data_IF_814298110584
#
_entry.id   IF_814298110584
#
_cell.length_a   1.000
_cell.length_b   1.000
_cell.length_c   1.000
_cell.angle_alpha   90.00
_cell.angle_beta   90.00
_cell.angle_gamma   90.00
#
_symmetry.space_group_name_H-M   'P 1'
#
loop_
_entity.id
_entity.type
_entity.pdbx_description
1 polymer ?
#
# COMPACT_ATOMS: atom_id res chain seq x y z
N UNK A 1 -0.29 13.09 21.26
CA UNK A 1 -0.23 14.41 19.84
C UNK A 1 -0.63 15.58 20.31
N UNK A 2 0.67 16.54 19.66
CA UNK A 2 0.10 17.74 20.22
C UNK A 2 -1.36 18.76 19.53
N UNK A 3 -1.90 19.67 20.26
CA UNK A 3 -2.98 20.14 19.79
C UNK A 3 -2.47 21.61 18.66
N UNK A 4 -1.24 21.60 19.36
CA UNK A 4 -0.66 23.08 18.63
C UNK A 4 0.30 23.36 17.48
N UNK A 5 1.31 21.42 17.93
CA UNK A 5 2.31 21.51 16.98
C UNK A 5 2.28 20.39 16.29
N UNK A 6 2.24 20.62 14.85
CA UNK A 6 2.37 19.47 13.66
C UNK A 6 3.70 18.38 13.84
N UNK A 7 3.61 17.15 14.13
CA UNK A 7 5.00 16.34 14.25
C UNK A 7 5.49 16.47 12.89
N UNK A 8 7.13 16.57 13.16
CA UNK A 8 7.85 16.57 11.84
C UNK A 8 7.66 14.75 11.47
N UNK A 9 7.91 15.21 10.03
CA UNK A 9 7.69 13.84 8.99
C UNK A 9 9.22 13.15 8.90
N UNK A 10 9.28 12.13 9.27
CA UNK A 10 11.13 11.72 8.94
C UNK A 10 10.85 11.07 7.59
N UNK A 11 12.10 11.52 6.62
CA UNK A 11 12.26 11.06 5.61
C UNK A 11 12.31 9.65 5.28
N UNK A 12 12.05 8.42 4.59
CA UNK A 12 12.28 7.46 4.32
C UNK A 12 13.12 7.25 3.14
N UNK A 13 14.69 6.35 3.12
CA UNK A 13 15.17 5.90 2.26
C UNK A 13 14.67 5.23 1.27
N UNK A 14 15.47 5.67 0.11
CA UNK A 14 14.83 4.21 -1.64
C UNK A 14 15.44 3.32 -1.03
N UNK A 15 14.91 2.10 -1.31
CA UNK A 15 15.31 1.13 -1.59
C UNK A 15 16.05 0.67 -1.62
N UNK A 16 17.34 -0.76 -1.54
CA UNK A 16 18.51 -1.27 -1.59
C UNK A 16 18.48 -1.86 -2.92
N UNK A 17 17.59 -2.63 -3.58
CA UNK A 17 17.42 -3.20 -4.66
C UNK A 17 17.17 -2.63 -6.01
N UNK A 18 15.79 -1.75 -5.34
CA UNK A 18 15.13 -1.29 -6.65
C UNK A 18 15.34 0.24 -6.38
N UNK A 19 16.06 0.75 -5.78
CA UNK A 19 15.90 2.42 -5.42
C UNK A 19 15.18 3.25 -5.53
N UNK A 20 13.96 2.32 -5.37
CA UNK A 20 12.29 2.99 -4.97
C UNK A 20 11.96 3.28 -3.65
N UNK A 21 11.51 4.98 -3.21
CA UNK A 21 10.87 4.73 -1.83
C UNK A 21 9.75 4.10 -1.72
N UNK A 22 8.75 3.69 -2.67
CA UNK A 22 7.62 3.10 -2.84
C UNK A 22 8.02 1.94 -2.07
N UNK A 23 8.52 0.88 -2.95
CA UNK A 23 9.09 -0.01 -1.92
C UNK A 23 9.52 -0.12 -0.71
N UNK A 24 10.80 0.97 -0.29
CA UNK A 24 10.25 0.58 1.26
C UNK A 24 9.35 1.06 1.66
N UNK A 25 8.50 2.06 1.11
CA UNK A 25 7.36 1.71 2.01
C UNK A 25 6.34 0.66 1.95
N UNK A 26 6.33 -0.18 1.05
CA UNK A 26 5.46 -1.47 0.63
C UNK A 26 6.54 -2.32 2.42
N UNK A 27 7.84 -2.80 2.17
CA UNK A 27 8.27 -3.31 2.82
C UNK A 27 8.01 -2.74 4.38
N UNK A 28 8.12 -1.63 4.97
CA UNK A 28 7.05 -0.92 6.03
C UNK A 28 6.21 -1.10 6.60
N UNK A 29 5.14 -1.56 5.29
CA UNK A 29 3.70 -1.85 5.85
C UNK A 29 3.88 -3.28 5.94
N UNK A 30 4.17 -4.01 5.17
CA UNK A 30 3.98 -5.53 5.28
C UNK A 30 5.05 -5.80 6.90
N UNK A 31 5.50 -5.12 7.45
CA UNK A 31 6.73 -5.60 8.45
C UNK A 31 5.81 -5.68 9.32
N UNK A 32 6.35 -6.65 10.22
CA UNK A 32 5.25 -6.60 11.71
C UNK A 32 6.59 -7.17 12.60
N UNK A 33 5.88 -6.55 13.76
CA UNK A 33 7.63 -6.37 15.46
C UNK A 33 8.68 -6.48 14.74
N UNK A 34 9.02 -5.63 14.01
CA UNK A 34 10.17 -4.71 13.39
C UNK A 34 10.69 -5.80 12.54
N UNK A 35 10.50 -7.24 12.40
CA UNK A 35 10.99 -8.51 11.56
C UNK A 35 11.23 -7.67 10.29
N UNK A 36 12.20 -6.72 9.81
CA UNK A 36 12.39 -6.32 8.51
C UNK A 36 13.19 -7.14 7.57
N UNK A 37 14.11 -8.21 7.60
CA UNK A 37 14.67 -9.10 6.87
C UNK A 37 13.63 -9.74 6.23
N UNK A 38 12.67 -10.25 7.03
CA UNK A 38 11.48 -11.14 6.85
C UNK A 38 10.40 -10.38 5.92
N UNK A 39 10.37 -9.09 5.90
CA UNK A 39 9.59 -8.57 5.13
C UNK A 39 9.78 -7.84 3.84
N UNK A 40 11.31 -7.55 3.68
CA UNK A 40 11.95 -7.91 2.65
C UNK A 40 12.15 -9.16 1.36
N UNK A 41 11.95 -10.19 2.33
CA UNK A 41 12.41 -11.90 1.59
C UNK A 41 10.64 -11.89 1.11
N UNK A 42 9.90 -11.74 2.23
CA UNK A 42 8.41 -11.25 1.46
C UNK A 42 8.25 -10.58 0.00
N UNK A 43 8.34 -9.05 0.46
CA UNK A 43 8.42 -8.10 -0.80
C UNK A 43 9.28 -8.36 -2.10
N UNK A 44 10.50 -8.81 -2.06
CA UNK A 44 11.13 -9.44 -3.13
C UNK A 44 10.80 -10.59 -3.57
N UNK A 45 10.57 -11.42 -2.71
CA UNK A 45 9.85 -13.19 -3.39
C UNK A 45 8.58 -12.75 -4.63
N UNK A 46 7.18 -11.74 -3.70
CA UNK A 46 6.37 -11.41 -4.21
C UNK A 46 6.43 -10.75 -5.67
N UNK A 47 8.10 -9.68 -5.90
CA UNK A 47 7.96 -9.28 -7.26
C UNK A 47 8.58 -9.96 -7.76
N UNK A 48 9.61 -11.30 -7.23
CA UNK A 48 9.76 -12.10 -8.42
C UNK A 48 8.61 -13.44 -8.96
N UNK A 49 7.23 -13.35 -8.64
CA UNK A 49 6.86 -13.72 -8.86
C UNK A 49 5.64 -13.02 -9.70
N UNK A 50 5.78 -12.22 -9.40
CA UNK A 50 4.95 -11.14 -10.32
C UNK A 50 5.82 -10.60 -11.68
N UNK A 51 6.95 -10.61 -11.43
CA UNK A 51 8.04 -10.65 -13.10
C UNK A 51 7.54 -12.07 -14.02
N UNK A 52 7.44 -13.27 -13.29
CA UNK A 52 7.40 -14.95 -13.36
C UNK A 52 6.08 -14.59 -14.37
N UNK A 53 4.72 -13.70 -13.81
CA UNK A 53 3.68 -14.06 -14.25
C UNK A 53 3.51 -13.26 -15.22
N UNK A 54 4.20 -11.67 -14.94
CA UNK A 54 3.63 -10.54 -16.17
C UNK A 54 4.91 -10.19 -17.41
N UNK A 55 5.87 -10.66 -17.10
CA UNK A 55 6.95 -11.08 -17.95
C UNK A 55 7.33 -9.51 -18.05
N UNK A 56 7.08 -8.64 -17.31
CA UNK A 56 7.26 -7.01 -17.29
C UNK A 56 8.06 -6.59 -15.75
N UNK A 57 8.89 -5.38 -15.82
CA UNK A 57 9.59 -5.02 -14.80
C UNK A 57 8.39 -4.77 -13.52
N UNK A 58 8.77 -5.36 -12.91
CA UNK A 58 8.47 -5.59 -11.20
C UNK A 58 7.63 -4.06 -10.67
N UNK A 59 9.18 -3.19 -10.55
CA UNK A 59 8.40 -2.56 -10.28
C UNK A 59 7.50 -1.44 -10.88
N UNK A 60 7.04 -0.98 -12.35
CA UNK A 60 6.18 -0.48 -12.71
C UNK A 60 5.00 -1.22 -12.97
N UNK A 61 5.01 -1.93 -12.88
CA UNK A 61 3.48 -2.79 -12.35
C UNK A 61 3.20 -2.63 -10.96
N UNK A 62 4.25 -2.56 -9.59
CA UNK A 62 3.94 -1.88 -8.55
C UNK A 62 3.51 -0.70 -8.62
N UNK A 63 4.27 0.47 -9.40
CA UNK A 63 3.67 1.68 -9.49
C UNK A 63 1.99 1.57 -10.11
N UNK A 64 1.65 1.09 -11.36
CA UNK A 64 0.81 0.76 -11.72
C UNK A 64 -0.34 0.05 -11.02
N UNK A 65 -0.07 -0.55 -10.16
CA UNK A 65 -1.13 -1.25 -9.67
C UNK A 65 -1.14 -0.11 -7.94
N UNK A 66 -0.39 0.30 -7.75
CA UNK A 66 -0.64 1.48 -6.58
C UNK A 66 -1.48 2.45 -6.83
N UNK A 67 -1.24 3.41 -8.22
CA UNK A 67 -2.03 3.84 -8.92
C UNK A 67 -3.62 3.81 -9.44
N UNK A 68 -4.07 2.66 -9.63
CA UNK A 68 -5.23 1.86 -9.97
C UNK A 68 -5.70 2.04 -8.26
N UNK A 69 -5.38 1.41 -7.26
CA UNK A 69 -5.91 1.82 -5.86
C UNK A 69 -5.97 2.91 -4.94
N UNK A 70 -5.46 3.56 -5.86
CA UNK A 70 -4.91 5.41 -5.03
C UNK A 70 -6.41 5.95 -5.20
N UNK A 71 -6.74 6.34 -3.50
CA UNK A 71 -8.40 7.07 -3.55
C UNK A 71 -7.87 8.33 -3.90
N UNK A 72 -9.01 9.29 -4.63
CA UNK A 72 -9.25 10.76 -5.00
C UNK A 72 -9.43 11.21 -3.85
N UNK A 73 -10.86 10.75 -3.44
CA UNK A 73 -11.83 11.07 -2.45
C UNK A 73 -11.65 10.28 -1.12
N UNK A 74 -11.91 11.00 -0.08
CA UNK A 74 -12.32 10.15 1.16
C UNK A 74 -13.67 10.64 1.59
N UNK A 75 -14.18 10.07 2.44
CA UNK A 75 -15.31 10.47 3.14
C UNK A 75 -15.11 10.49 4.64
N UNK A 76 -15.14 11.83 5.17
CA UNK A 76 -15.38 12.29 6.75
C UNK A 76 -16.51 12.78 7.24
N UNK A 77 -16.60 12.24 8.21
CA UNK A 77 -17.95 12.31 9.05
C UNK A 77 -17.81 13.56 9.93
N UNK A 78 -19.18 14.89 9.22
CA UNK A 78 -18.88 16.21 9.60
C UNK A 78 -20.62 16.10 10.34
N UNK A 79 -20.42 16.22 12.02
CA UNK A 79 -21.84 16.90 12.77
C UNK A 79 -22.40 18.21 12.28
N UNK A 80 -24.01 18.17 11.75
CA UNK A 80 -24.24 19.17 11.48
C UNK A 80 -25.93 19.34 12.04
N UNK A 81 -26.04 20.28 12.81
CA UNK A 81 -27.71 20.47 12.91
C UNK A 81 -28.27 18.77 13.55
N UNK A 82 -27.71 18.45 14.69
CA UNK A 82 -27.75 16.86 15.24
C UNK A 82 -27.27 16.25 14.69
N UNK A 83 -27.53 16.02 13.51
CA UNK A 83 -26.84 14.42 12.31
C UNK A 83 -25.65 14.83 11.82
N UNK A 84 -25.02 13.42 11.54
CA UNK A 84 -23.61 13.24 10.95
C UNK A 84 -23.57 12.74 9.53
N UNK A 85 -23.02 13.23 8.69
CA UNK A 85 -23.06 14.03 7.62
C UNK A 85 -21.91 12.85 7.17
N UNK A 86 -21.61 12.38 5.99
CA UNK A 86 -20.67 11.94 5.02
C UNK A 86 -20.32 12.87 4.00
N UNK A 87 -19.28 13.36 4.70
CA UNK A 87 -18.93 15.06 3.62
C UNK A 87 -17.36 14.12 2.58
N UNK A 88 -17.67 14.03 1.17
CA UNK A 88 -16.36 14.20 0.71
C UNK A 88 -15.01 15.03 0.58
N UNK A 89 -13.97 14.90 0.76
CA UNK A 89 -12.66 15.50 1.26
C UNK A 89 -11.49 15.14 0.34
N UNK A 90 -11.31 15.82 -0.66
CA UNK A 90 -9.80 15.10 -1.08
C UNK A 90 -8.50 14.79 -0.54
N UNK A 91 -8.40 13.73 -0.92
CA UNK A 91 -7.02 13.03 0.08
C UNK A 91 -5.80 13.63 -0.71
N UNK A 92 -4.83 13.63 0.53
CA UNK A 92 -3.58 14.51 0.15
C UNK A 92 -2.89 12.99 -0.52
N UNK A 93 -1.53 13.81 -1.46
CA UNK A 93 -1.12 12.80 -2.35
C UNK A 93 -0.22 11.50 -1.09
N UNK A 94 0.67 11.85 -0.44
CA UNK A 94 1.50 11.28 0.63
C UNK A 94 0.32 10.15 1.61
N UNK A 95 -1.02 10.84 1.82
CA UNK A 95 -2.05 9.79 2.33
C UNK A 95 -2.63 8.63 1.01
N UNK A 96 -2.64 9.28 0.10
CA UNK A 96 -3.31 8.31 -1.17
C UNK A 96 -2.36 6.90 -0.92
N UNK A 97 -1.21 7.17 -1.63
CA UNK A 97 0.23 6.36 -1.21
C UNK A 97 -0.23 4.85 -0.34
N UNK A 98 -0.13 5.91 1.10
CA UNK A 98 -0.47 5.36 1.98
C UNK A 98 -1.51 4.29 2.12
N UNK A 99 -2.87 4.86 1.63
CA UNK A 99 -4.12 4.17 2.19
C UNK A 99 -3.88 3.08 0.88
N UNK A 100 -3.56 3.29 -0.45
CA UNK A 100 -2.88 2.06 -1.31
C UNK A 100 -2.01 1.04 -1.02
N UNK A 101 -1.20 1.52 -0.22
CA UNK A 101 -0.09 0.43 0.58
C UNK A 101 -0.87 -0.19 1.47
N UNK A 102 -1.85 0.21 2.33
CA UNK A 102 -2.11 -0.34 3.73
C UNK A 102 -3.51 -1.20 2.96
N UNK A 103 -4.56 -0.92 1.76
CA UNK A 103 -5.22 -1.85 1.45
C UNK A 103 -4.57 -3.13 0.86
N UNK A 104 -4.02 -2.94 -0.22
CA UNK A 104 -2.99 -3.79 -0.73
C UNK A 104 -2.78 -5.04 0.18
N UNK A 105 -2.22 -4.11 1.28
CA UNK A 105 -1.54 -5.37 2.31
C UNK A 105 -2.31 -5.90 3.53
N UNK A 106 -3.49 -5.37 3.56
CA UNK A 106 -4.47 -6.00 4.28
C UNK A 106 -5.29 -6.94 3.86
N UNK A 107 -5.84 -6.70 2.15
CA UNK A 107 -6.32 -7.69 1.74
C UNK A 107 -5.89 -8.94 1.36
N UNK A 108 -4.58 -8.65 1.16
CA UNK A 108 -3.06 -10.07 1.02
C UNK A 108 -3.15 -10.74 1.96
N UNK A 109 -3.12 -10.15 3.50
CA UNK A 109 -3.27 -10.68 4.45
C UNK A 109 -4.88 -11.28 4.86
N UNK A 110 -6.02 -11.12 4.10
CA UNK A 110 -7.18 -11.55 4.17
C UNK A 110 -7.20 -13.18 3.52
N UNK A 111 -6.24 -13.07 2.72
CA UNK A 111 -6.73 -14.06 1.61
C UNK A 111 -5.84 -15.66 2.35
N UNK A 112 -7.22 -16.43 2.56
CA UNK A 112 -7.27 -17.70 3.70
C UNK A 112 -6.39 -18.88 2.61
N UNK A 113 -5.62 -19.39 3.51
CA UNK A 113 -4.89 -20.92 2.94
C UNK A 113 -3.47 -20.44 2.15
N UNK A 114 -3.09 -19.39 1.62
CA UNK A 114 -1.67 -18.61 0.56
C UNK A 114 -0.79 -17.96 1.57
N UNK A 115 0.47 -18.36 1.51
CA UNK A 115 1.57 -17.36 2.40
C UNK A 115 1.82 -15.83 1.52
N UNK A 116 2.09 -15.13 2.65
CA UNK A 116 1.89 -13.63 2.11
C UNK A 116 2.70 -13.57 1.54
N UNK A 117 4.11 -13.92 0.88
CA UNK A 117 4.72 -14.02 -0.49
C UNK A 117 4.12 -14.18 -1.83
N UNK A 118 3.00 -15.16 -2.43
CA UNK A 118 2.09 -15.64 -2.84
C UNK A 118 1.07 -14.69 -2.92
N UNK A 119 0.57 -14.25 -1.84
CA UNK A 119 -0.81 -13.75 -1.91
C UNK A 119 -0.52 -12.31 -2.13
N UNK A 120 0.25 -11.55 -1.66
CA UNK A 120 0.87 -10.45 -2.05
C UNK A 120 1.05 -10.30 -3.65
N UNK A 121 1.84 -11.15 -4.10
CA UNK A 121 2.12 -10.86 -5.48
C UNK A 121 0.50 -11.52 -6.26
N UNK A 122 -0.50 -12.03 -6.05
CA UNK A 122 -2.20 -11.96 -6.25
C UNK A 122 -2.44 -10.96 -6.25
N UNK A 123 -2.85 -9.91 -4.89
CA UNK A 123 -3.26 -8.63 -5.07
C UNK A 123 -2.53 -7.56 -5.79
N UNK A 124 -1.23 -7.62 -6.00
CA UNK A 124 -0.75 -6.71 -6.85
C UNK A 124 -0.66 -6.92 -8.60
N UNK A 125 -1.27 -8.29 -8.82
CA UNK A 125 -2.15 -8.56 -10.02
C UNK A 125 -3.22 -7.95 -10.42
N UNK A 126 -3.96 -8.16 -9.60
CA UNK A 126 -5.36 -8.00 -9.54
C UNK A 126 -5.36 -6.70 -9.47
N UNK A 127 -4.95 -5.74 -8.91
CA UNK A 127 -4.92 -4.29 -8.75
C UNK A 127 -4.66 -3.64 -10.09
N UNK A 128 -2.96 -3.89 -10.68
CA UNK A 128 -3.06 -4.01 -11.81
C UNK A 128 -3.73 -4.29 -12.55
N UNK A 129 -4.62 -5.55 -13.27
CA UNK A 129 -5.80 -5.90 -13.52
C UNK A 129 -7.17 -4.78 -13.11
N UNK A 130 -7.60 -3.82 -12.19
CA UNK A 130 -8.47 -3.65 -12.01
C UNK A 130 -9.28 -4.77 -11.17
N UNK A 131 -8.92 -5.91 -11.27
CA UNK A 131 -10.11 -6.81 -10.86
C UNK A 131 -10.08 -7.39 -9.03
N UNK A 132 -9.12 -6.42 -8.72
CA UNK A 132 -9.23 -7.05 -7.26
C UNK A 132 -10.16 -6.29 -6.14
N UNK A 133 -10.01 -6.74 -4.79
CA UNK A 133 -11.29 -6.10 -3.76
C UNK A 133 -10.50 -4.77 -2.88
N UNK A 134 -9.44 -4.52 -3.77
CA UNK A 134 -8.52 -3.50 -2.91
C UNK A 134 -8.34 -2.03 -3.97
#
# INVERSE_FOLDING_TARGET
MARRRRAIKRPVRPDALFHSVLVTQLINKVMRRGKKTVAEKIVYGAMELLHEKTKQNPLEVLEKAVANVKPELEVKSRRVGGATYQVPVEVRPDRQVSLALRWIVQYAKARKGVPMKRALAMELLDAYSNQGAS
#
